data_IF_789853299440
#
_entry.id   IF_789853299440
#
_cell.length_a   1.000
_cell.length_b   1.000
_cell.length_c   1.000
_cell.angle_alpha   90.00
_cell.angle_beta   90.00
_cell.angle_gamma   90.00
#
_symmetry.space_group_name_H-M   'P 1'
#
loop_
_entity.id
_entity.type
_entity.pdbx_description
1 polymer ?
#
# COMPACT_ATOMS: atom_id res chain seq x y z
N UNK A 1 -1.39 2.82 3.25
CA UNK A 1 -1.70 1.54 3.73
C UNK A 1 0.39 1.33 4.36
N UNK A 2 0.59 1.06 5.41
CA UNK A 2 1.67 0.38 6.25
C UNK A 2 1.31 -0.86 6.63
N UNK A 3 2.05 -2.43 5.96
CA UNK A 3 1.68 -3.18 6.51
C UNK A 3 3.16 -4.35 6.20
N UNK A 4 2.91 -5.72 6.95
CA UNK A 4 3.96 -6.54 6.90
C UNK A 4 3.33 -7.78 5.96
N UNK A 5 4.32 -7.82 4.96
CA UNK A 5 4.37 -8.43 3.55
C UNK A 5 5.21 -9.58 3.83
N UNK A 6 4.45 -11.04 3.11
CA UNK A 6 5.14 -12.12 3.58
C UNK A 6 4.95 -12.66 1.66
N UNK A 7 6.67 -12.39 1.39
CA UNK A 7 6.74 -12.89 -0.05
C UNK A 7 7.45 -14.47 -0.23
N UNK A 8 7.58 -14.89 -1.46
CA UNK A 8 7.98 -16.34 -1.78
C UNK A 8 9.49 -16.18 -2.22
N UNK A 9 9.81 -14.54 -2.23
CA UNK A 9 11.05 -14.31 -3.08
C UNK A 9 11.63 -12.86 -2.27
N UNK A 10 13.28 -12.77 -2.17
CA UNK A 10 13.75 -11.12 -1.70
C UNK A 10 12.82 -10.14 -2.57
N UNK A 11 12.08 -9.24 -1.98
CA UNK A 11 11.68 -8.09 -2.74
C UNK A 11 12.41 -6.78 -3.52
N UNK A 12 11.83 -6.22 -4.63
CA UNK A 12 12.64 -5.22 -4.64
C UNK A 12 12.10 -3.84 -3.53
N UNK A 13 13.04 -2.86 -3.40
CA UNK A 13 12.45 -2.30 -2.44
C UNK A 13 11.74 -1.48 -2.78
N UNK A 14 11.52 -1.02 -3.86
CA UNK A 14 10.77 0.04 -5.05
C UNK A 14 9.92 -1.01 -5.85
N UNK A 15 8.57 -0.91 -6.31
CA UNK A 15 7.77 -0.86 -7.25
C UNK A 15 6.81 0.00 -7.69
N UNK A 16 7.12 0.36 -8.64
CA UNK A 16 5.66 1.13 -9.63
C UNK A 16 5.32 0.66 -10.77
N UNK A 17 3.95 0.47 -10.26
CA UNK A 17 2.85 -0.06 -11.08
C UNK A 17 1.83 1.62 -11.86
N UNK A 18 2.46 1.64 -13.01
CA UNK A 18 1.91 2.58 -13.88
C UNK A 18 -0.08 2.00 -14.60
N UNK A 19 -0.60 3.23 -13.99
CA UNK A 19 -1.90 2.52 -14.93
C UNK A 19 -2.59 3.59 -16.08
N UNK A 20 -3.25 3.08 -16.51
CA UNK A 20 -4.17 3.87 -17.84
C UNK A 20 -4.48 4.63 -17.63
N UNK A 21 -4.94 4.98 -16.76
CA UNK A 21 -5.43 6.40 -16.43
C UNK A 21 -4.02 7.61 -15.98
N UNK A 22 -2.95 7.60 -15.62
CA UNK A 22 -2.04 8.13 -15.48
C UNK A 22 -1.51 7.91 -14.49
N UNK A 23 -2.02 7.30 -13.53
CA UNK A 23 -1.89 7.28 -11.92
C UNK A 23 -0.83 5.85 -12.08
N UNK A 24 -0.30 5.72 -10.54
CA UNK A 24 0.37 4.28 -10.57
C UNK A 24 0.23 3.70 -8.87
N UNK A 25 0.38 3.16 -8.78
CA UNK A 25 0.49 2.35 -7.56
C UNK A 25 1.80 2.39 -7.10
N UNK A 26 2.11 2.75 -6.02
CA UNK A 26 3.89 2.56 -5.51
C UNK A 26 3.77 1.57 -4.08
N UNK A 27 4.98 0.87 -4.25
CA UNK A 27 5.07 0.06 -3.16
C UNK A 27 6.58 0.11 -2.60
N UNK A 28 6.71 0.91 -1.55
CA UNK A 28 7.91 0.77 -0.67
C UNK A 28 8.14 -0.29 0.39
N UNK A 29 9.21 -1.03 0.20
CA UNK A 29 9.53 -1.77 1.17
C UNK A 29 11.34 -2.06 2.09
N UNK A 30 11.11 -1.73 2.87
CA UNK A 30 11.90 -1.94 3.76
C UNK A 30 11.95 -2.86 4.45
N UNK A 31 13.71 -3.15 5.63
CA UNK A 31 13.38 -4.58 6.74
C UNK A 31 13.44 -5.67 6.38
N UNK A 32 13.43 -6.01 4.94
CA UNK A 32 13.21 -7.41 3.69
C UNK A 32 14.05 -8.30 4.55
N UNK A 33 14.30 -10.04 4.88
CA UNK A 33 14.69 -10.76 5.12
C UNK A 33 14.19 -11.92 5.10
N UNK A 34 15.07 -12.82 5.06
CA UNK A 34 14.64 -14.42 4.98
C UNK A 34 13.98 -15.02 6.42
N UNK A 35 12.58 -15.71 6.24
CA UNK A 35 11.95 -16.22 7.59
C UNK A 35 11.75 -17.60 7.03
N UNK A 36 12.16 -18.66 7.82
CA UNK A 36 12.22 -20.25 7.97
C UNK A 36 11.12 -20.53 8.79
N UNK A 37 10.29 -21.50 8.28
CA UNK A 37 9.10 -22.00 8.64
C UNK A 37 9.38 -23.76 9.25
N UNK A 38 9.95 -24.19 10.13
CA UNK A 38 10.13 -25.02 10.52
C UNK A 38 9.05 -26.29 10.39
N UNK A 39 8.98 -27.35 10.07
CA UNK A 39 8.43 -28.30 9.34
C UNK A 39 7.98 -29.26 10.39
N UNK A 40 7.10 -29.93 10.78
CA UNK A 40 6.97 -31.40 11.69
C UNK A 40 8.34 -32.62 10.73
N UNK A 41 8.57 -33.37 11.93
CA UNK A 41 9.50 -34.13 11.73
C UNK A 41 8.92 -35.10 10.30
N UNK A 42 10.13 -34.67 9.12
CA UNK A 42 9.83 -35.46 7.72
C UNK A 42 9.42 -35.09 6.66
N UNK A 43 9.03 -33.41 7.05
CA UNK A 43 8.68 -32.56 6.20
C UNK A 43 9.91 -31.45 5.23
N UNK A 44 9.69 -31.11 4.47
CA UNK A 44 10.79 -29.48 4.26
C UNK A 44 10.36 -28.36 4.92
N UNK A 45 10.84 -27.55 5.52
CA UNK A 45 10.35 -26.43 5.84
C UNK A 45 10.42 -25.27 5.03
N UNK A 46 9.18 -24.39 4.65
CA UNK A 46 9.68 -23.13 4.04
C UNK A 46 10.40 -22.09 4.04
N UNK A 47 10.69 -21.43 2.94
CA UNK A 47 11.59 -20.22 3.09
C UNK A 47 10.89 -19.38 2.56
N UNK A 48 10.70 -18.36 3.13
CA UNK A 48 9.90 -16.81 2.56
C UNK A 48 10.64 -15.78 2.87
N UNK A 49 10.21 -14.28 2.33
CA UNK A 49 10.70 -13.49 2.98
C UNK A 49 9.57 -12.47 3.46
N UNK A 50 9.95 -12.00 4.76
CA UNK A 50 8.90 -10.43 5.51
C UNK A 50 10.09 -9.45 5.25
N UNK A 51 8.88 -8.56 4.90
CA UNK A 51 9.38 -7.32 4.82
C UNK A 51 8.19 -6.28 5.71
N UNK A 52 8.28 -4.80 5.66
CA UNK A 52 7.65 -3.72 5.85
C UNK A 52 6.74 -2.89 4.93
N UNK A 53 5.96 -3.20 4.39
CA UNK A 53 5.90 -2.33 2.67
C UNK A 53 4.25 -1.36 3.42
N UNK A 54 5.34 0.22 2.09
CA UNK A 54 4.05 0.94 2.71
C UNK A 54 3.28 1.15 1.05
N UNK A 55 2.23 1.10 1.04
CA UNK A 55 1.53 1.19 -0.38
C UNK A 55 0.76 2.74 -0.07
N UNK A 56 1.13 3.18 -1.99
CA UNK A 56 0.18 4.34 -1.59
C UNK A 56 -0.12 4.99 -3.41
N UNK A 57 -0.71 5.01 -3.39
CA UNK A 57 -1.75 5.92 -5.18
C UNK A 57 -0.96 7.02 -5.38
N UNK A 58 -0.16 7.06 -6.09
CA UNK A 58 0.39 8.40 -6.77
C UNK A 58 -0.42 9.11 -8.24
N UNK A 59 -0.89 10.14 -7.67
CA UNK A 59 -1.97 10.87 -8.81
C UNK A 59 -0.64 10.73 -10.07
N UNK A 60 -1.30 11.50 -11.37
CA UNK A 60 -0.86 11.99 -12.23
C UNK A 60 0.12 13.04 -12.47
N UNK A 61 0.30 14.00 -11.23
CA UNK A 61 1.58 14.56 -11.35
C UNK A 61 2.72 14.30 -11.05
N UNK A 62 2.68 12.69 -10.48
CA UNK A 62 3.44 12.08 -10.49
C UNK A 62 4.23 10.83 -11.49
N UNK A 63 3.37 11.53 -12.98
CA UNK A 63 3.30 10.20 -14.28
C UNK A 63 5.12 10.25 -14.65
N UNK A 64 5.86 11.01 -14.28
CA UNK A 64 7.47 10.92 -14.83
C UNK A 64 8.00 10.61 -13.33
N UNK A 65 7.68 10.29 -12.37
CA UNK A 65 8.26 9.27 -11.46
C UNK A 65 9.02 7.70 -12.42
N UNK A 66 9.94 7.56 -11.52
CA UNK A 66 10.48 6.24 -12.44
C UNK A 66 10.91 5.75 -10.85
N UNK A 67 11.09 4.11 -11.00
CA UNK A 67 12.23 3.10 -10.21
C UNK A 67 13.35 3.59 -9.88
N UNK A 68 13.71 4.54 -10.37
CA UNK A 68 15.35 4.71 -10.18
C UNK A 68 14.92 6.08 -9.43
N UNK A 69 14.44 7.04 -9.55
CA UNK A 69 14.48 8.44 -8.87
C UNK A 69 13.99 8.40 -7.72
N UNK A 70 12.66 7.28 -7.59
CA UNK A 70 12.33 7.09 -6.24
C UNK A 70 13.00 6.17 -5.22
N UNK A 71 13.50 5.37 -6.09
CA UNK A 71 15.26 4.47 -5.32
C UNK A 71 15.77 5.17 -4.08
N UNK A 72 16.45 6.33 -5.26
CA UNK A 72 17.55 7.15 -5.16
C UNK A 72 16.68 8.30 -3.93
N UNK A 73 15.30 8.77 -3.96
CA UNK A 73 14.87 9.40 -2.79
C UNK A 73 14.08 8.32 -1.58
N UNK A 74 14.49 7.46 -1.39
CA UNK A 74 13.28 6.10 -0.75
C UNK A 74 12.74 7.04 0.17
N UNK A 75 13.94 7.27 1.25
CA UNK A 75 13.75 7.79 2.81
C UNK A 75 12.73 8.96 2.74
N UNK A 76 12.49 10.03 1.91
CA UNK A 76 11.35 10.94 1.29
C UNK A 76 10.42 10.45 0.97
N UNK A 77 10.21 9.49 0.08
CA UNK A 77 9.00 8.90 0.01
C UNK A 77 8.68 7.86 0.86
N UNK A 78 9.12 7.11 1.77
CA UNK A 78 8.42 6.75 2.83
C UNK A 78 7.84 7.11 3.38
N UNK A 79 8.15 8.62 4.33
CA UNK A 79 7.39 9.83 4.62
C UNK A 79 6.26 10.49 3.80
N UNK A 80 6.29 10.50 2.69
CA UNK A 80 4.86 10.59 1.68
C UNK A 80 4.34 9.57 2.39
N UNK A 81 4.52 8.11 1.57
CA UNK A 81 3.75 7.24 2.23
C UNK A 81 2.74 7.30 3.55
N UNK A 82 4.06 7.00 4.39
CA UNK A 82 3.17 7.27 5.64
C UNK A 82 2.58 8.78 5.87
N UNK A 83 2.33 9.86 5.30
CA UNK A 83 1.64 10.80 5.15
C UNK A 83 0.24 10.67 4.78
N UNK A 84 0.50 9.61 3.58
CA UNK A 84 -0.83 9.62 2.86
C UNK A 84 -1.35 8.41 3.43
N UNK A 85 -1.07 7.72 4.37
CA UNK A 85 -1.81 6.35 4.87
C UNK A 85 -2.76 7.31 6.38
N UNK A 86 -1.95 8.32 6.41
CA UNK A 86 -2.75 9.05 7.63
C UNK A 86 -4.07 9.98 6.68
N UNK A 87 -3.77 10.63 5.79
CA UNK A 87 -4.49 11.22 5.25
C UNK A 87 -6.32 10.40 4.57
N UNK A 88 -5.90 9.14 4.64
CA UNK A 88 -7.00 8.42 4.30
C UNK A 88 -7.81 8.13 5.55
N UNK A 89 -7.41 8.35 6.71
CA UNK A 89 -8.60 8.29 7.77
C UNK A 89 -9.57 9.41 8.34
N UNK A 90 -9.44 10.41 7.14
CA UNK A 90 -11.03 10.85 7.15
C UNK A 90 -12.40 9.91 6.58
N UNK A 91 -12.51 8.55 6.84
CA UNK A 91 -13.69 7.80 6.69
C UNK A 91 -14.90 8.71 7.01
N UNK A 92 -15.70 8.67 6.56
CA UNK A 92 -16.64 9.31 6.72
C UNK A 92 -17.21 9.13 7.79
N UNK A 93 -17.31 10.07 9.45
CA UNK A 93 -18.09 9.09 10.41
C UNK A 93 -19.40 8.45 10.61
N UNK A 94 -19.36 7.53 11.47
CA UNK A 94 -20.91 7.27 11.12
C UNK A 94 -21.98 7.98 11.03
N UNK A 95 -22.18 9.71 11.87
CA UNK A 95 -23.05 10.32 11.47
C UNK A 95 -22.92 10.57 10.17
N UNK A 96 -21.80 10.79 9.16
CA UNK A 96 -21.75 11.46 8.28
C UNK A 96 -22.28 10.20 7.02
N UNK A 97 -22.17 9.08 7.16
CA UNK A 97 -22.78 7.47 6.74
C UNK A 97 -24.31 7.97 6.54
N UNK A 98 -24.85 8.18 7.71
CA UNK A 98 -26.25 8.00 8.15
C UNK A 98 -26.82 9.20 7.57
N UNK A 99 -26.18 10.02 7.50
CA UNK A 99 -26.76 11.56 6.78
C UNK A 99 -27.25 11.17 5.20
N UNK A 100 -26.17 10.57 4.85
CA UNK A 100 -25.76 10.41 3.29
C UNK A 100 -27.23 9.66 3.12
N UNK A 101 -27.58 8.51 3.72
CA UNK A 101 -28.58 7.15 3.59
C UNK A 101 -29.90 8.29 3.87
N UNK A 102 -29.79 9.02 4.92
CA UNK A 102 -31.67 9.65 5.31
C UNK A 102 -31.64 10.36 4.10
N UNK A 103 -30.39 11.41 3.45
CA UNK A 103 -30.72 11.82 2.22
C UNK A 103 -31.31 11.07 0.87
N UNK A 104 -30.49 9.79 0.49
CA UNK A 104 -30.98 8.83 -0.55
C UNK A 104 -32.43 8.52 -0.19
N UNK A 105 -32.83 8.18 1.05
CA UNK A 105 -33.74 7.68 1.18
C UNK A 105 -35.48 8.42 1.77
N UNK A 106 -34.83 9.81 1.80
CA UNK A 106 -36.01 10.88 1.91
C UNK A 106 -35.72 11.83 0.65
N UNK A 107 -34.83 11.85 -0.62
CA UNK A 107 -34.57 12.28 -1.56
C UNK A 107 -35.68 11.75 -2.95
N UNK A 108 -36.20 10.52 -2.37
CA UNK A 108 -37.33 10.17 -3.35
C UNK A 108 -38.61 10.26 -3.51
N UNK A 109 -39.02 11.83 -3.37
CA UNK A 109 -40.42 12.12 -3.75
C UNK A 109 -40.39 13.09 -5.27
N UNK A 110 -40.77 12.25 -6.40
CA UNK A 110 -41.21 12.77 -7.86
C UNK A 110 -41.83 11.84 -7.80
#
# INVERSE_FOLDING_TARGET
MIFTENLDHNPQAVTLEKLPDGTAWLYLRKDAHEVRTEAPEGEQGGTSWECTTALCKLGSDYAEETVESITAAADDWWVYAEAWTTADEAAPSLEERVSVLETLFMGGEL
#
